data_IF_987558912187
#
_entry.id   IF_987558912187
#
_cell.length_a   1.000
_cell.length_b   1.000
_cell.length_c   1.000
_cell.angle_alpha   90.00
_cell.angle_beta   90.00
_cell.angle_gamma   90.00
#
_symmetry.space_group_name_H-M   'P 1'
#
loop_
_entity.id
_entity.type
_entity.pdbx_description
1 polymer ?
#
# COMPACT_ATOMS: atom_id res chain seq x y z
N UNK A 1 -18.85 -19.99 -14.33
CA UNK A 1 -17.37 -20.49 -14.58
C UNK A 1 -16.56 -18.96 -14.68
N UNK A 2 -16.07 -18.68 -13.52
CA UNK A 2 -14.55 -17.46 -13.46
C UNK A 2 -13.73 -17.72 -14.35
N UNK A 3 -13.43 -17.09 -15.31
CA UNK A 3 -12.48 -16.71 -16.03
C UNK A 3 -11.27 -16.79 -15.53
N UNK A 4 -10.44 -17.80 -16.58
CA UNK A 4 -9.33 -18.06 -16.47
C UNK A 4 -8.05 -17.32 -16.25
N UNK A 5 -7.09 -17.27 -15.06
CA UNK A 5 -5.95 -16.31 -14.96
C UNK A 5 -4.75 -16.13 -16.11
N UNK A 6 -4.49 -17.27 -16.30
CA UNK A 6 -3.69 -17.67 -17.30
C UNK A 6 -4.32 -17.22 -18.42
N UNK A 7 -5.46 -17.33 -18.99
CA UNK A 7 -5.77 -16.50 -20.61
C UNK A 7 -5.47 -15.05 -19.99
N UNK A 8 -6.22 -14.43 -18.94
CA UNK A 8 -6.06 -13.12 -18.76
C UNK A 8 -4.21 -12.84 -19.30
N UNK A 9 -3.49 -13.25 -18.47
CA UNK A 9 -2.35 -13.20 -18.40
C UNK A 9 -1.46 -13.39 -19.91
N UNK A 10 -1.86 -14.29 -20.35
CA UNK A 10 -1.42 -15.05 -21.94
C UNK A 10 -1.88 -13.23 -22.72
N UNK A 11 -3.03 -12.97 -22.82
CA UNK A 11 -3.60 -12.06 -23.24
C UNK A 11 -3.05 -10.09 -23.18
N UNK A 12 -2.36 -10.03 -21.51
CA UNK A 12 -1.61 -9.02 -21.28
C UNK A 12 0.14 -9.33 -22.24
N UNK A 13 0.56 -10.58 -22.05
CA UNK A 13 1.81 -10.87 -22.38
C UNK A 13 1.64 -10.46 -23.92
N UNK A 14 0.97 -10.97 -24.81
CA UNK A 14 0.54 -10.86 -25.96
C UNK A 14 0.49 -9.69 -26.86
N UNK A 15 0.25 -9.15 -26.23
CA UNK A 15 -0.18 -7.88 -26.61
C UNK A 15 -1.94 -7.57 -27.29
N UNK A 16 -2.67 -8.78 -27.46
CA UNK A 16 -3.43 -9.07 -28.03
C UNK A 16 -4.88 -8.37 -27.41
N UNK A 17 -4.75 -7.71 -26.59
CA UNK A 17 -5.43 -6.62 -25.60
C UNK A 17 -5.28 -5.56 -25.54
N UNK A 18 -5.05 -4.18 -26.62
CA UNK A 18 -4.51 -3.46 -25.77
C UNK A 18 -4.92 -2.33 -24.98
N UNK A 19 -6.08 -2.44 -24.10
CA UNK A 19 -6.91 -2.37 -23.39
C UNK A 19 -6.43 -2.92 -21.57
N UNK A 20 -6.45 -4.37 -21.78
CA UNK A 20 -5.75 -4.77 -20.82
C UNK A 20 -4.29 -4.66 -20.81
N UNK A 21 -3.71 -4.11 -21.34
CA UNK A 21 -2.49 -3.75 -21.54
C UNK A 21 -1.86 -2.68 -20.58
N UNK A 22 -3.26 -1.66 -21.60
CA UNK A 22 -2.77 -0.29 -20.92
C UNK A 22 -3.32 -0.18 -19.30
N UNK A 23 -4.20 -0.99 -18.67
CA UNK A 23 -4.41 -0.87 -17.49
C UNK A 23 -3.45 -1.65 -16.51
N UNK A 24 -2.70 -2.76 -17.12
CA UNK A 24 -1.79 -3.93 -16.56
C UNK A 24 -0.39 -2.31 -16.55
N UNK A 25 -0.08 -1.42 -17.59
CA UNK A 25 0.97 -0.15 -17.47
C UNK A 25 0.53 0.42 -16.65
N UNK A 26 -0.68 1.04 -16.29
CA UNK A 26 -0.86 2.20 -15.15
C UNK A 26 -0.89 1.50 -13.97
N UNK A 27 -1.38 0.06 -13.56
CA UNK A 27 -1.40 -0.43 -12.24
C UNK A 27 0.26 -0.31 -11.80
N UNK A 28 1.08 -0.87 -13.04
CA UNK A 28 2.17 -1.15 -13.07
C UNK A 28 3.32 0.62 -12.23
N UNK A 29 2.80 1.54 -13.34
CA UNK A 29 3.51 2.47 -12.98
C UNK A 29 2.86 3.12 -11.66
N UNK A 30 1.33 2.99 -10.43
CA UNK A 30 0.95 2.95 -9.74
C UNK A 30 2.02 2.35 -8.84
N UNK A 31 2.26 0.92 -8.66
CA UNK A 31 3.27 0.55 -7.57
C UNK A 31 4.10 1.22 -7.89
N UNK A 32 4.80 1.27 -9.17
CA UNK A 32 6.45 2.51 -9.41
C UNK A 32 6.12 3.12 -8.15
N UNK A 33 5.42 4.01 -7.90
CA UNK A 33 5.51 5.42 -7.23
C UNK A 33 4.82 4.77 -5.87
N UNK A 34 4.86 3.18 -5.58
CA UNK A 34 4.10 3.18 -4.39
C UNK A 34 5.46 2.39 -3.40
N UNK A 35 5.52 2.71 -2.21
CA UNK A 35 6.48 2.24 -0.85
C UNK A 35 6.52 0.66 -1.38
N UNK A 36 5.71 -0.29 -2.40
CA UNK A 36 6.19 -1.35 -2.49
C UNK A 36 6.81 -1.59 -4.11
N UNK A 37 7.62 -0.46 -4.55
CA UNK A 37 7.81 -0.77 -5.46
C UNK A 37 9.14 -1.83 -5.59
N UNK A 38 9.57 -2.86 -6.33
CA UNK A 38 10.54 -3.28 -6.31
C UNK A 38 11.34 -3.62 -7.19
N UNK A 39 11.50 -2.39 -8.64
CA UNK A 39 11.53 -2.66 -9.90
C UNK A 39 10.50 -2.79 -11.00
N UNK A 40 11.06 -1.95 -12.09
CA UNK A 40 10.28 -2.07 -13.43
C UNK A 40 9.47 -3.75 -13.76
N UNK A 41 10.38 -4.92 -13.40
CA UNK A 41 10.06 -6.10 -14.00
C UNK A 41 8.99 -6.35 -13.16
N UNK A 42 9.34 -6.24 -11.68
CA UNK A 42 8.57 -7.11 -10.38
C UNK A 42 7.44 -6.24 -10.15
N UNK A 43 7.10 -4.96 -10.95
CA UNK A 43 6.34 -4.44 -10.17
C UNK A 43 5.10 -4.62 -11.48
N UNK A 44 5.83 -4.69 -13.54
CA UNK A 44 4.80 -5.54 -14.26
C UNK A 44 3.74 -6.79 -13.95
N UNK A 45 4.71 -7.87 -13.08
CA UNK A 45 4.74 -9.04 -12.35
C UNK A 45 3.43 -8.97 -11.88
N UNK A 46 3.65 -8.56 -10.95
CA UNK A 46 2.63 -7.90 -9.55
C UNK A 46 1.33 -7.11 -10.20
N UNK A 47 1.06 -5.92 -11.09
CA UNK A 47 0.36 -5.45 -11.70
C UNK A 47 -0.36 -6.41 -12.44
N UNK A 48 0.28 -7.36 -13.54
CA UNK A 48 -0.23 -8.44 -14.39
C UNK A 48 -1.01 -9.26 -13.52
N UNK A 49 -0.60 -9.95 -12.28
CA UNK A 49 -1.01 -10.93 -11.25
C UNK A 49 -2.80 -9.74 -10.43
N UNK A 50 -2.37 -8.65 -10.52
CA UNK A 50 -3.41 -8.12 -9.74
C UNK A 50 -4.59 -7.64 -10.41
N UNK A 51 -4.43 -7.76 -12.11
CA UNK A 51 -5.79 -7.54 -13.12
C UNK A 51 -5.91 -9.09 -13.27
N UNK A 52 -5.22 -10.04 -13.55
CA UNK A 52 -5.98 -11.28 -13.73
C UNK A 52 -6.94 -11.65 -12.48
N UNK A 53 -5.62 -11.41 -11.98
CA UNK A 53 -7.27 -12.07 -10.13
C UNK A 53 -8.39 -11.19 -10.25
N UNK A 54 -7.81 -9.72 -10.03
CA UNK A 54 -9.25 -9.24 -10.11
C UNK A 54 -10.30 -9.25 -11.10
N UNK A 55 -9.96 -9.34 -12.74
CA UNK A 55 -10.86 -9.62 -13.64
C UNK A 55 -11.68 -11.19 -13.50
N UNK A 56 -10.60 -11.87 -13.06
CA UNK A 56 -10.94 -13.37 -12.40
C UNK A 56 -12.18 -13.65 -11.49
N UNK A 57 -12.08 -13.00 -10.59
CA UNK A 57 -12.74 -12.68 -8.87
C UNK A 57 -14.03 -11.98 -9.45
N UNK A 58 -14.23 -11.05 -10.21
CA UNK A 58 -15.31 -10.22 -10.16
C UNK A 58 -16.10 -9.88 -11.89
N UNK A 59 -15.37 -11.16 -13.06
CA UNK A 59 -16.40 -11.15 -13.88
C UNK A 59 -16.29 -12.81 -14.44
N UNK A 60 -17.58 -13.12 -15.46
CA UNK A 60 -17.47 -14.55 -15.81
C UNK A 60 -17.07 -14.50 -17.09
N UNK A 61 -16.45 -13.76 -17.89
CA UNK A 61 -16.08 -13.78 -19.14
C UNK A 61 -15.43 -12.38 -19.79
N UNK A 62 -14.73 -12.31 -20.57
CA UNK A 62 -14.11 -11.68 -20.84
C UNK A 62 -14.89 -9.80 -21.62
N UNK A 63 -15.83 -10.56 -22.67
CA UNK A 63 -16.81 -9.55 -22.91
C UNK A 63 -17.63 -9.01 -22.04
N UNK A 64 -17.96 -9.70 -20.93
CA UNK A 64 -18.46 -8.69 -19.90
C UNK A 64 -17.86 -7.75 -19.16
N UNK A 65 -16.50 -8.20 -19.12
CA UNK A 65 -14.85 -6.81 -18.92
C UNK A 65 -15.17 -5.91 -19.93
N UNK A 66 -14.85 -6.00 -21.16
CA UNK A 66 -15.44 -5.37 -22.04
C UNK A 66 -16.85 -3.91 -21.60
N UNK A 67 -17.51 -5.01 -22.00
CA UNK A 67 -18.56 -3.74 -21.56
C UNK A 67 -19.03 -3.71 -20.53
N UNK A 68 -18.40 -3.76 -19.03
CA UNK A 68 -17.92 -2.90 -18.41
C UNK A 68 -17.22 -1.50 -18.18
N UNK A 69 -15.84 -2.08 -19.17
CA UNK A 69 -15.04 -0.96 -19.39
C UNK A 69 -15.66 -0.21 -20.09
N UNK A 70 -16.73 -0.24 -21.19
CA UNK A 70 -16.99 0.46 -22.25
C UNK A 70 -18.28 1.37 -21.74
N UNK A 71 -18.98 1.18 -20.55
CA UNK A 71 -19.61 1.58 -19.81
C UNK A 71 -19.16 2.79 -19.01
N UNK A 72 -17.88 2.27 -18.69
CA UNK A 72 -17.49 3.40 -17.79
C UNK A 72 -17.16 4.63 -18.69
N UNK A 73 -17.17 5.73 -18.83
CA UNK A 73 -16.90 6.93 -19.22
C UNK A 73 -15.85 7.07 -20.24
N UNK A 74 -16.76 8.19 -21.82
CA UNK A 74 -15.64 7.28 -23.19
C UNK A 74 -14.72 7.83 -23.26
N UNK A 75 -13.18 6.83 -23.32
CA UNK A 75 -12.02 7.07 -23.66
C UNK A 75 -11.00 6.25 -22.51
N UNK A 76 -10.14 7.80 -22.32
CA UNK A 76 -8.70 7.24 -21.32
C UNK A 76 -9.12 7.11 -19.83
N UNK A 77 -10.49 7.94 -19.70
CA UNK A 77 -10.84 8.45 -17.99
C UNK A 77 -11.86 7.06 -17.75
N UNK A 78 -12.20 6.12 -18.46
CA UNK A 78 -12.44 4.92 -18.60
C UNK A 78 -11.27 3.56 -17.42
N UNK A 79 -10.27 3.68 -18.48
CA UNK A 79 -9.30 2.82 -18.10
C UNK A 79 -8.32 3.16 -16.81
N UNK A 80 -8.27 4.72 -16.83
CA UNK A 80 -7.94 5.51 -15.24
C UNK A 80 -9.00 4.72 -14.53
N UNK A 81 -10.01 5.00 -14.67
CA UNK A 81 -10.77 4.45 -13.06
C UNK A 81 -10.90 3.34 -12.92
N UNK A 82 -11.00 2.04 -13.77
CA UNK A 82 -10.63 0.75 -14.09
C UNK A 82 -9.26 0.40 -13.27
N UNK A 83 -8.08 1.35 -13.95
CA UNK A 83 -6.90 1.14 -13.18
C UNK A 83 -6.61 1.26 -11.43
N UNK A 84 -7.20 2.03 -11.01
CA UNK A 84 -7.30 2.77 -9.89
C UNK A 84 -8.29 1.59 -9.42
N UNK A 85 -9.76 1.06 -9.80
CA UNK A 85 -10.09 0.02 -8.53
C UNK A 85 -9.48 -1.33 -9.02
N UNK A 86 -9.05 -2.04 -9.69
CA UNK A 86 -7.80 -2.87 -9.72
C UNK A 86 -6.63 -2.29 -8.67
N UNK A 87 -5.65 -1.23 -9.19
CA UNK A 87 -4.81 -1.16 -8.07
C UNK A 87 -5.21 -1.47 -6.31
N UNK A 88 -6.44 -0.65 -5.90
CA UNK A 88 -7.26 -0.60 -5.25
C UNK A 88 -7.42 -2.25 -4.75
N UNK A 89 -7.71 -3.11 -5.39
CA UNK A 89 -7.57 -4.21 -4.84
C UNK A 89 -6.81 -5.14 -4.68
N UNK A 90 -5.54 -4.89 -5.54
CA UNK A 90 -4.10 -5.05 -5.26
C UNK A 90 -3.81 -4.73 -3.86
N UNK A 91 -3.60 -3.03 -3.56
CA UNK A 91 -3.56 -3.33 -2.07
C UNK A 91 -3.92 -3.26 -0.91
N UNK A 92 -5.61 -3.60 -1.19
CA UNK A 92 -6.38 -4.03 -0.23
C UNK A 92 -5.86 -5.54 0.15
N UNK A 93 -4.95 -6.26 -0.60
CA UNK A 93 -4.32 -7.72 -0.44
C UNK A 93 -3.23 -7.58 0.25
N UNK A 94 -2.62 -6.71 0.20
CA UNK A 94 -1.09 -6.06 0.68
C UNK A 94 -1.39 -5.94 2.36
N UNK A 95 -1.02 -7.08 3.12
CA UNK A 95 -1.01 -7.47 4.25
C UNK A 95 0.32 -6.69 4.71
N UNK A 96 -0.16 -5.57 5.99
CA UNK A 96 1.14 -5.47 6.84
C UNK A 96 1.40 -5.73 7.99
N UNK A 97 3.08 -6.71 7.35
CA UNK A 97 3.12 -7.31 8.52
C UNK A 97 4.13 -6.04 9.62
N UNK A 98 4.43 -7.16 10.56
CA UNK A 98 5.59 -6.07 10.99
C UNK A 98 7.32 -6.22 10.29
N UNK A 99 6.92 -7.11 9.47
CA UNK A 99 8.74 -7.05 9.22
C UNK A 99 8.71 -6.08 7.41
N UNK A 100 7.36 -5.95 7.00
CA UNK A 100 7.09 -4.94 5.99
C UNK A 100 7.15 -4.11 5.92
N UNK A 101 7.06 -3.32 7.17
CA UNK A 101 6.27 -2.60 8.00
C UNK A 101 7.73 -1.55 8.57
N UNK A 102 8.68 -2.70 9.00
CA UNK A 102 9.57 -2.57 9.23
C UNK A 102 10.63 -1.64 8.43
N UNK A 103 10.68 -2.94 6.70
CA UNK A 103 11.48 -2.36 6.17
C UNK A 103 10.89 -0.76 5.37
N UNK A 104 9.80 -0.96 5.00
CA UNK A 104 9.26 0.50 4.60
C UNK A 104 10.03 1.58 5.41
N UNK A 105 10.25 1.41 6.91
CA UNK A 105 11.07 2.38 7.95
C UNK A 105 12.21 2.49 7.46
N UNK A 106 13.11 1.69 7.44
CA UNK A 106 14.39 1.49 7.62
C UNK A 106 14.93 1.49 5.91
N UNK A 107 14.22 1.53 5.00
CA UNK A 107 14.83 1.70 3.22
C UNK A 107 13.80 3.22 3.19
N UNK A 108 13.10 3.58 4.24
CA UNK A 108 12.84 4.85 3.21
C UNK A 108 11.57 4.48 2.71
N UNK A 109 10.91 3.74 2.35
CA UNK A 109 10.21 3.45 1.03
C UNK A 109 9.02 4.13 1.66
N UNK A 110 8.12 4.59 2.28
CA UNK A 110 6.84 5.45 3.08
C UNK A 110 7.47 6.38 4.04
N UNK A 111 7.43 7.84 3.87
CA UNK A 111 7.95 9.04 3.79
C UNK A 111 6.87 9.13 5.38
N UNK A 112 5.54 8.94 5.64
CA UNK A 112 4.92 8.99 6.52
C UNK A 112 5.43 7.95 7.80
N UNK A 113 5.44 6.75 7.45
CA UNK A 113 5.78 5.78 8.18
C UNK A 113 7.75 6.52 9.05
N UNK A 114 8.42 7.11 7.81
CA UNK A 114 9.50 7.35 8.34
C UNK A 114 9.51 8.44 9.36
N UNK A 115 8.62 9.85 9.07
CA UNK A 115 8.33 10.88 9.85
C UNK A 115 7.53 10.07 11.39
N UNK A 116 6.83 9.41 11.27
CA UNK A 116 6.05 9.32 12.52
C UNK A 116 7.32 8.45 13.65
N UNK A 117 8.28 7.60 13.00
CA UNK A 117 9.15 6.75 13.69
C UNK A 117 10.04 8.18 14.15
N UNK A 118 10.56 8.71 13.34
CA UNK A 118 11.25 10.67 13.89
C UNK A 118 10.76 10.82 14.76
N UNK A 119 9.70 10.94 14.94
CA UNK A 119 8.65 12.03 15.94
C UNK A 119 8.50 10.96 17.45
N UNK A 120 8.74 9.88 17.01
CA UNK A 120 8.45 8.78 17.91
C UNK A 120 9.68 8.58 18.89
N UNK A 121 11.01 8.79 18.07
CA UNK A 121 11.98 8.55 18.30
C UNK A 121 12.60 9.54 19.22
N UNK A 122 11.93 11.53 18.75
CA UNK A 122 12.45 12.46 19.52
C UNK A 122 11.52 12.29 21.18
N UNK A 123 10.13 11.48 21.02
CA UNK A 123 9.51 11.78 22.44
C UNK A 123 10.23 10.77 23.13
N UNK A 124 10.85 9.64 23.05
CA UNK A 124 11.87 8.67 23.52
C UNK A 124 13.22 9.83 24.28
N UNK A 125 13.65 10.04 23.17
CA UNK A 125 14.41 11.29 23.46
C UNK A 125 14.59 12.54 24.53
N UNK A 126 13.10 12.51 24.93
CA UNK A 126 12.52 13.74 25.53
C UNK A 126 12.19 12.87 27.03
N UNK A 127 12.33 12.00 26.95
CA UNK A 127 11.64 11.38 28.59
C UNK A 127 13.12 10.40 29.22
N UNK A 128 12.87 10.11 30.32
CA UNK A 128 13.66 8.61 30.97
C UNK A 128 13.99 7.43 30.39
N UNK A 129 13.97 7.63 29.53
CA UNK A 129 13.75 6.08 28.44
C UNK A 129 14.86 6.43 27.38
N UNK A 130 15.80 7.78 27.20
CA UNK A 130 16.83 8.22 26.39
C UNK A 130 17.47 7.43 26.54
N UNK A 131 17.91 6.45 25.24
CA UNK A 131 19.56 5.50 25.29
C UNK A 131 20.52 6.01 24.49
N UNK A 132 20.04 7.64 23.63
CA UNK A 132 21.15 8.37 22.72
C UNK A 132 20.21 7.70 21.46
N UNK A 133 20.60 8.36 19.72
CA UNK A 133 19.94 8.68 19.13
C UNK A 133 19.76 6.95 18.17
N UNK A 134 20.60 6.27 18.03
CA UNK A 134 20.43 5.40 17.61
C UNK A 134 19.40 4.10 17.87
N UNK A 135 19.58 4.25 19.48
CA UNK A 135 19.24 2.97 20.25
C UNK A 135 17.53 3.58 20.40
N UNK A 136 17.12 5.00 20.28
CA UNK A 136 16.02 5.44 20.53
C UNK A 136 14.80 5.48 18.94
N UNK A 137 16.04 5.70 18.27
CA UNK A 137 15.39 5.28 16.70
C UNK A 137 15.14 3.40 16.73
N UNK A 138 15.88 2.69 16.72
CA UNK A 138 15.77 1.43 16.70
C UNK A 138 14.44 0.94 18.04
N UNK A 139 14.75 1.44 18.35
CA UNK A 139 13.10 1.62 19.98
C UNK A 139 11.56 2.47 18.86
N UNK A 140 12.18 3.17 18.42
CA UNK A 140 10.57 3.63 17.70
C UNK A 140 10.26 2.99 16.63
N UNK A 141 11.24 2.54 15.93
CA UNK A 141 11.31 1.62 14.73
C UNK A 141 10.32 0.05 15.14
N UNK A 142 10.71 -0.65 15.22
CA UNK A 142 10.76 -1.66 16.35
C UNK A 142 8.57 -1.12 16.99
N UNK A 143 8.82 -0.11 17.89
CA UNK A 143 7.31 0.28 18.25
C UNK A 143 6.58 0.42 17.36
N UNK A 144 6.55 1.39 16.13
CA UNK A 144 5.52 1.71 15.11
C UNK A 144 5.39 0.98 14.26
N UNK A 145 6.30 -0.15 14.19
CA UNK A 145 6.51 -1.11 13.02
C UNK A 145 5.11 -2.16 14.04
N UNK A 146 5.32 -2.56 15.30
CA UNK A 146 4.16 -3.18 16.00
C UNK A 146 3.23 -2.56 16.07
N UNK A 147 3.16 -1.12 16.54
CA UNK A 147 1.46 -0.89 16.27
C UNK A 147 0.93 -0.84 14.61
N UNK A 148 1.55 -0.34 14.00
CA UNK A 148 0.71 -0.62 12.43
C UNK A 148 0.33 -2.15 11.97
N UNK A 149 1.44 -2.97 12.20
CA UNK A 149 0.78 -4.49 12.06
C UNK A 149 -0.17 -5.16 12.81
N UNK A 150 -0.86 -4.27 14.15
CA UNK A 150 -1.43 -4.77 15.30
C UNK A 150 -2.79 -3.89 14.79
N UNK A 151 -2.74 -2.66 14.51
CA UNK A 151 -3.97 -1.77 14.02
C UNK A 151 -4.50 -1.89 12.74
N UNK A 152 -3.74 -2.04 11.80
CA UNK A 152 -3.85 -1.96 10.19
C UNK A 152 -3.74 -3.18 9.62
N UNK A 153 -4.86 -3.52 8.64
CA UNK A 153 -4.50 -4.83 7.57
C UNK A 153 -3.63 -3.94 6.79
N UNK A 154 -4.28 -3.55 6.09
CA UNK A 154 -2.60 -3.09 4.66
C UNK A 154 -3.22 -1.54 4.46
N UNK A 155 -2.28 -1.16 3.90
CA UNK A 155 -1.60 0.29 3.89
C UNK A 155 -2.30 1.21 3.60
N UNK A 156 -3.78 0.70 2.85
CA UNK A 156 -4.84 1.40 2.78
C UNK A 156 -5.56 2.36 3.79
N UNK A 157 -5.89 0.97 4.52
CA UNK A 157 -6.15 1.35 5.92
C UNK A 157 -5.37 2.40 7.08
N UNK A 158 -4.15 1.92 6.92
CA UNK A 158 -3.34 2.89 7.45
C UNK A 158 -3.52 4.39 7.05
N UNK A 159 -3.48 5.05 5.71
CA UNK A 159 -3.76 5.92 5.05
C UNK A 159 -4.65 6.76 4.94
N UNK A 160 -6.37 5.98 5.22
CA UNK A 160 -6.94 6.54 5.70
C UNK A 160 -7.29 6.79 6.90
N UNK A 161 -6.58 6.26 7.85
CA UNK A 161 -6.80 6.91 9.10
C UNK A 161 -5.23 8.31 9.02
N UNK A 162 -4.72 8.24 9.03
CA UNK A 162 -3.81 9.43 8.49
C UNK A 162 -4.87 10.55 8.30
N UNK A 163 -5.25 10.15 6.87
CA UNK A 163 -6.18 11.10 6.05
C UNK A 163 -7.15 11.62 7.09
N UNK A 164 -7.56 10.87 8.17
CA UNK A 164 -9.29 11.46 9.41
C UNK A 164 -8.67 12.32 10.40
N UNK A 165 -7.41 11.75 10.15
CA UNK A 165 -6.59 12.87 11.07
C UNK A 165 -5.94 14.29 10.91
N UNK A 166 -6.48 14.61 9.49
CA UNK A 166 -5.61 15.93 9.30
C UNK A 166 -4.84 15.85 8.14
N UNK A 167 -4.27 17.15 7.68
CA UNK A 167 -3.07 16.78 6.54
C UNK A 167 -1.93 17.55 7.39
N UNK A 168 -1.00 17.22 6.41
CA UNK A 168 0.44 17.37 6.49
C UNK A 168 0.83 17.20 8.13
N UNK A 169 1.70 17.62 8.69
CA UNK A 169 2.62 17.31 9.53
C UNK A 169 1.68 17.52 10.98
N UNK A 170 0.40 17.89 10.83
CA UNK A 170 -0.61 17.64 12.10
C UNK A 170 -0.77 16.53 12.04
N UNK A 171 -1.67 15.80 11.54
CA UNK A 171 -1.61 14.58 11.39
C UNK A 171 -0.92 13.52 11.88
N UNK A 172 0.32 13.48 10.97
CA UNK A 172 1.50 12.23 10.96
C UNK A 172 2.10 12.89 13.29
N UNK A 173 1.80 13.68 13.58
CA UNK A 173 2.22 13.97 14.90
C UNK A 173 0.92 14.00 16.04
N UNK A 174 0.02 13.59 15.55
CA UNK A 174 -1.00 13.42 16.11
C UNK A 174 -1.36 12.16 16.46
N UNK A 175 -0.50 11.31 14.89
CA UNK A 175 -0.47 9.48 15.00
C UNK A 175 0.60 8.76 15.83
N UNK A 176 1.88 9.76 15.95
CA UNK A 176 2.80 9.56 16.49
C UNK A 176 2.50 9.44 17.97
N UNK A 177 1.77 10.40 18.69
CA UNK A 177 1.42 10.50 19.74
C UNK A 177 0.20 9.62 20.31
N UNK A 178 -0.39 9.00 19.54
CA UNK A 178 -1.13 7.65 19.49
C UNK A 178 0.28 6.25 19.97
N UNK A 179 1.02 6.63 19.08
CA UNK A 179 1.55 5.12 19.24
C UNK A 179 2.78 5.49 20.11
N UNK A 180 3.00 6.55 20.53
CA UNK A 180 4.14 6.85 21.96
C UNK A 180 3.20 6.69 23.20
N UNK A 181 1.81 7.12 23.02
CA UNK A 181 1.24 6.63 24.32
C UNK A 181 1.25 4.78 24.35
N UNK A 182 0.56 4.23 23.11
CA UNK A 182 0.87 2.76 23.00
C UNK A 182 1.88 2.04 23.75
N UNK A 183 3.33 2.30 23.20
CA UNK A 183 4.94 2.68 23.48
C UNK A 183 4.86 2.56 25.28
N UNK A 184 4.09 3.42 26.12
CA UNK A 184 4.38 4.29 27.11
C UNK A 184 3.28 2.97 28.22
N UNK A 185 2.28 2.68 27.44
CA UNK A 185 1.32 1.81 28.47
C UNK A 185 1.83 0.08 28.18
N UNK A 186 2.45 -0.20 27.31
CA UNK A 186 3.22 -1.58 26.67
C UNK A 186 4.22 -1.70 28.16
N UNK A 187 4.93 -0.72 28.38
CA UNK A 187 5.79 -0.47 29.25
C UNK A 187 5.86 -0.91 30.78
N UNK A 188 4.65 -0.19 30.79
CA UNK A 188 3.83 -0.35 32.23
C UNK A 188 2.95 -1.65 32.88
N UNK A 189 3.38 -2.69 31.84
CA UNK A 189 2.63 -4.27 31.75
C UNK A 189 3.71 -4.62 31.89
#
# INVERSE_FOLDING_TARGET
MSIDKELIKSKIHSKEDISLKTITDIVAYNISESPENMGSESNFLAATEAVSQYISENFKDIDTFKTRLSQLDKGMKSINQFAEIVYNHYQDKQILSFEIVKNMISKVKDVSLKMITDIVAYKIYQSPDDKGPELNFISAETFVAQYISENFKNIREFRRCLTDLGKGSYALESFADLVYKYYCQKKSN
#
